data_IF_342230701664
#
_entry.id   IF_342230701664
#
_cell.length_a   1.000
_cell.length_b   1.000
_cell.length_c   1.000
_cell.angle_alpha   90.00
_cell.angle_beta   90.00
_cell.angle_gamma   90.00
#
_symmetry.space_group_name_H-M   'P 1'
#
loop_
_entity.id
_entity.type
_entity.pdbx_description
1 polymer ?
#
# COMPACT_ATOMS: atom_id res chain seq x y z
N UNK A 1 -7.68 -62.61 30.39
CA UNK A 1 -7.02 -63.68 30.64
C UNK A 1 -7.85 -64.30 29.43
N UNK A 2 -6.64 -65.32 28.77
CA UNK A 2 -7.17 -66.34 27.43
C UNK A 2 -7.94 -66.15 26.31
N UNK A 3 -7.33 -66.62 25.28
CA UNK A 3 -6.71 -66.17 23.81
C UNK A 3 -7.44 -67.44 23.43
N UNK A 4 -7.80 -67.21 22.00
CA UNK A 4 -8.01 -67.82 20.73
C UNK A 4 -8.26 -67.37 19.35
N UNK A 5 -7.09 -67.66 18.82
CA UNK A 5 -7.24 -67.73 16.83
C UNK A 5 -7.94 -68.76 16.54
N UNK A 6 -8.56 -69.02 15.29
CA UNK A 6 -7.79 -68.89 14.35
C UNK A 6 -7.91 -68.23 12.79
N UNK A 7 -6.77 -68.11 12.09
CA UNK A 7 -6.54 -68.73 10.53
C UNK A 7 -7.47 -68.76 9.35
N UNK A 8 -6.92 -68.46 7.89
CA UNK A 8 -5.85 -67.86 7.11
C UNK A 8 -6.82 -67.77 5.72
N UNK A 9 -5.78 -67.63 4.48
CA UNK A 9 -6.47 -67.69 3.12
C UNK A 9 -7.37 -66.22 2.62
N UNK A 10 -7.30 -65.68 1.68
CA UNK A 10 -6.22 -66.23 0.60
C UNK A 10 -6.46 -64.42 -0.26
N UNK A 11 -5.16 -64.00 -0.85
CA UNK A 11 -5.31 -62.80 -2.06
C UNK A 11 -5.52 -63.52 -3.42
N UNK A 12 -6.12 -62.35 -3.77
CA UNK A 12 -6.57 -62.00 -5.35
C UNK A 12 -6.61 -60.06 -5.42
N UNK A 13 -5.92 -59.79 -5.48
CA UNK A 13 -5.80 -59.25 -7.03
C UNK A 13 -6.42 -58.36 -7.83
N UNK A 14 -6.84 -57.17 -7.70
CA UNK A 14 -7.10 -56.36 -8.62
C UNK A 14 -6.60 -54.49 -8.78
N UNK A 15 -5.54 -54.30 -9.24
CA UNK A 15 -5.38 -53.22 -9.87
C UNK A 15 -5.89 -51.80 -8.96
N UNK A 16 -4.62 -51.69 -8.44
CA UNK A 16 -4.23 -50.25 -8.30
C UNK A 16 -4.79 -49.65 -9.33
N UNK A 17 -5.41 -48.43 -9.36
CA UNK A 17 -5.61 -46.91 -9.35
C UNK A 17 -5.09 -46.15 -8.48
N UNK A 18 -3.74 -45.58 -8.72
CA UNK A 18 -3.30 -44.79 -7.84
C UNK A 18 -3.86 -43.31 -8.36
N UNK A 19 -4.98 -42.92 -7.30
CA UNK A 19 -5.20 -41.72 -7.13
C UNK A 19 -3.84 -40.69 -7.16
N UNK A 20 -2.99 -39.99 -8.41
CA UNK A 20 -1.60 -39.47 -8.03
C UNK A 20 -2.42 -38.30 -7.24
N UNK A 21 -1.56 -37.88 -6.03
CA UNK A 21 -1.77 -36.41 -5.84
C UNK A 21 -2.08 -35.30 -6.58
N UNK A 22 -3.50 -35.14 -6.24
CA UNK A 22 -4.24 -34.19 -6.82
C UNK A 22 -2.96 -32.95 -6.48
N UNK A 23 -2.28 -31.79 -6.64
CA UNK A 23 -1.35 -30.72 -6.35
C UNK A 23 -2.27 -30.28 -6.97
N UNK A 24 -3.40 -29.54 -5.89
CA UNK A 24 -4.29 -28.50 -5.75
C UNK A 24 -3.10 -27.29 -5.57
N UNK A 25 -2.66 -26.41 -6.96
CA UNK A 25 -1.43 -25.87 -7.19
C UNK A 25 -2.14 -24.85 -5.70
N UNK A 26 -1.60 -24.64 -4.73
CA UNK A 26 -1.55 -23.53 -3.98
C UNK A 26 -1.91 -22.26 -4.67
N UNK A 27 -2.70 -21.50 -5.65
CA UNK A 27 -2.68 -20.16 -6.03
C UNK A 27 -2.51 -18.93 -5.08
N UNK A 28 -0.97 -19.09 -4.90
CA UNK A 28 -0.84 -17.64 -4.19
C UNK A 28 -1.08 -16.29 -5.15
N UNK A 29 -1.41 -15.16 -4.50
CA UNK A 29 -1.52 -13.96 -4.57
C UNK A 29 -0.15 -13.29 -4.49
N UNK A 30 0.35 -12.19 -6.25
CA UNK A 30 0.72 -11.59 -6.15
C UNK A 30 1.54 -11.05 -4.44
N UNK A 31 2.43 -10.70 -4.38
CA UNK A 31 3.22 -9.93 -2.93
C UNK A 31 2.45 -8.48 -2.67
N UNK A 32 2.37 -7.43 -3.63
CA UNK A 32 1.86 -6.12 -3.96
C UNK A 32 -0.03 -6.65 -3.88
N UNK A 33 -0.33 -7.80 -4.19
CA UNK A 33 -1.92 -7.67 -3.62
C UNK A 33 -2.79 -8.43 -2.72
N UNK A 34 -3.85 -7.70 -1.77
CA UNK A 34 -4.29 -8.70 -1.29
C UNK A 34 -5.85 -8.76 -0.76
N UNK A 35 -6.74 -9.47 -0.30
CA UNK A 35 -7.72 -9.57 -0.22
C UNK A 35 -8.33 -8.46 0.87
N UNK A 36 -8.91 -7.69 1.05
CA UNK A 36 -9.76 -7.21 2.30
C UNK A 36 -11.08 -7.78 2.44
N UNK A 37 -11.26 -8.74 3.16
CA UNK A 37 -12.90 -9.26 3.77
C UNK A 37 -13.68 -8.66 5.03
N UNK A 38 -13.04 -7.26 5.29
CA UNK A 38 -12.99 -7.18 6.73
C UNK A 38 -14.62 -6.48 7.35
N UNK A 39 -15.18 -5.98 8.30
CA UNK A 39 -16.46 -5.92 8.28
C UNK A 39 -17.02 -4.43 7.41
N UNK A 40 -15.78 -3.64 7.39
CA UNK A 40 -16.32 -2.37 6.19
C UNK A 40 -15.58 -2.60 4.65
N UNK A 41 -15.98 -3.62 4.39
CA UNK A 41 -16.01 -3.33 2.65
C UNK A 41 -16.67 -2.57 1.87
N UNK A 42 -17.85 -2.29 2.31
CA UNK A 42 -19.24 -1.49 1.46
C UNK A 42 -18.15 0.03 2.09
N UNK A 43 -17.46 0.66 3.16
CA UNK A 43 -17.24 1.96 4.09
C UNK A 43 -15.70 1.62 2.92
N UNK A 44 -15.08 1.37 2.62
CA UNK A 44 -13.53 0.90 1.84
C UNK A 44 -13.64 1.85 0.74
N UNK A 45 -14.89 1.14 -0.05
CA UNK A 45 -15.34 1.36 -1.66
C UNK A 45 -15.95 3.17 -2.01
N UNK A 46 -16.52 3.49 -0.54
CA UNK A 46 -17.43 4.56 -0.16
C UNK A 46 -16.32 5.81 0.55
N UNK A 47 -14.94 5.26 1.30
CA UNK A 47 -14.14 6.41 1.83
C UNK A 47 -13.54 6.73 0.38
N UNK A 48 -13.78 8.43 1.33
CA UNK A 48 -12.79 9.73 0.47
C UNK A 48 -11.98 10.57 1.30
N UNK A 49 -11.77 10.04 2.07
CA UNK A 49 -10.47 10.41 3.02
C UNK A 49 -8.96 9.23 2.85
N UNK A 50 -8.55 9.16 2.83
CA UNK A 50 -7.24 8.01 2.65
C UNK A 50 -5.71 8.63 3.45
N UNK A 51 -5.70 7.17 4.26
CA UNK A 51 -3.95 7.95 4.97
C UNK A 51 -3.36 6.38 4.68
N UNK A 52 -2.06 6.43 3.89
CA UNK A 52 -1.31 5.63 3.86
C UNK A 52 0.05 5.51 4.89
N UNK A 53 0.31 4.63 6.00
CA UNK A 53 0.97 4.56 6.55
C UNK A 53 2.35 3.65 6.64
N UNK A 54 3.40 3.53 6.67
CA UNK A 54 4.26 2.85 6.36
C UNK A 54 5.22 2.71 7.50
N UNK A 55 5.32 1.48 8.36
CA UNK A 55 6.05 1.35 9.22
C UNK A 55 7.39 0.77 9.02
N UNK A 56 8.37 1.28 10.38
CA UNK A 56 9.77 0.81 10.02
C UNK A 56 10.04 -0.49 10.38
N UNK A 57 9.26 -1.58 10.36
CA UNK A 57 9.27 -2.98 11.00
C UNK A 57 8.40 -3.50 9.82
N UNK A 58 9.44 -4.35 9.45
CA UNK A 58 9.39 -4.90 8.39
C UNK A 58 8.64 -6.58 8.28
N UNK A 59 7.81 -7.13 9.81
CA UNK A 59 7.36 -7.77 10.14
C UNK A 59 5.66 -8.01 10.57
N UNK A 60 4.82 -8.53 9.51
CA UNK A 60 3.67 -8.08 9.13
C UNK A 60 2.92 -8.64 10.29
N UNK A 61 3.62 -9.83 11.10
CA UNK A 61 2.83 -10.31 12.01
C UNK A 61 2.65 -9.53 13.21
N UNK A 62 3.75 -8.80 13.67
CA UNK A 62 4.32 -7.80 14.42
C UNK A 62 3.02 -6.58 14.43
N UNK A 63 2.79 -6.06 13.16
CA UNK A 63 2.45 -4.69 13.22
C UNK A 63 0.77 -5.48 13.10
N UNK A 64 0.06 -6.71 12.52
CA UNK A 64 -0.87 -6.99 12.93
C UNK A 64 -1.23 -6.95 14.54
N UNK A 65 -0.43 -7.41 15.39
CA UNK A 65 -0.54 -8.04 16.36
C UNK A 65 -1.03 -6.75 17.35
N UNK A 66 -0.03 -5.42 16.67
CA UNK A 66 -0.03 -4.04 17.29
C UNK A 66 -1.35 -3.44 17.01
N UNK A 67 -1.78 -3.73 16.03
CA UNK A 67 -3.56 -3.24 15.74
C UNK A 67 -4.51 -3.44 16.12
N UNK A 68 -4.44 -4.78 15.99
CA UNK A 68 -5.69 -5.82 16.48
C UNK A 68 -6.89 -5.66 15.71
N UNK A 69 -7.83 -6.39 16.56
CA UNK A 69 -8.70 -6.75 15.15
C UNK A 69 -10.11 -5.71 15.61
N UNK A 70 -9.87 -4.88 16.24
CA UNK A 70 -10.85 -3.56 16.16
C UNK A 70 -10.45 -2.62 15.08
N UNK A 71 -9.40 -2.61 14.77
CA UNK A 71 -9.62 -1.58 13.57
C UNK A 71 -9.65 -1.70 12.03
N UNK A 72 -10.09 -3.06 12.19
CA UNK A 72 -10.64 -3.73 10.80
C UNK A 72 -11.94 -2.98 10.06
N UNK A 73 -12.77 -2.17 10.80
CA UNK A 73 -13.59 -1.31 10.45
C UNK A 73 -13.06 -0.09 9.40
N UNK A 74 -12.20 0.34 10.05
CA UNK A 74 -11.45 1.53 9.41
C UNK A 74 -10.08 1.59 8.73
N UNK A 75 -9.14 0.51 9.09
CA UNK A 75 -7.83 0.16 8.50
C UNK A 75 -7.56 -0.64 7.94
N UNK A 76 -6.98 -1.09 6.90
CA UNK A 76 -6.47 -2.60 5.85
C UNK A 76 -5.10 -2.70 6.53
N UNK A 77 -4.90 -3.73 6.80
CA UNK A 77 -3.11 -3.62 6.52
C UNK A 77 -2.64 -4.74 5.68
N UNK A 78 -1.30 -3.79 4.69
CA UNK A 78 -0.61 -4.83 3.47
C UNK A 78 0.60 -5.10 4.09
N UNK A 79 1.21 -5.76 4.40
CA UNK A 79 2.75 -6.27 4.69
C UNK A 79 2.78 -5.07 6.14
N UNK A 80 4.05 -4.04 5.81
CA UNK A 80 4.25 -3.39 6.86
C UNK A 80 3.64 -1.68 6.59
N UNK A 81 2.78 -1.97 5.96
CA UNK A 81 2.04 -0.97 5.60
C UNK A 81 -0.30 -1.14 6.22
N UNK A 82 -0.07 0.75 6.68
CA UNK A 82 -1.57 0.18 7.22
C UNK A 82 -2.20 1.44 6.58
N UNK A 83 -3.21 1.19 5.48
CA UNK A 83 -4.20 1.82 5.14
C UNK A 83 -5.23 2.29 5.88
N UNK A 84 -5.38 3.65 6.76
CA UNK A 84 -6.60 4.46 6.96
C UNK A 84 -7.56 4.52 6.02
N UNK A 85 -9.04 4.51 6.11
CA UNK A 85 -10.14 5.01 5.19
C UNK A 85 -11.33 5.82 6.06
N UNK A 86 -11.59 6.86 5.42
CA UNK A 86 -13.00 7.01 6.31
C UNK A 86 -14.05 8.04 4.93
N UNK A 87 -15.42 8.24 5.39
CA UNK A 87 -16.26 9.18 4.26
C UNK A 87 -16.06 10.89 4.60
N UNK A 88 -15.51 10.97 5.93
CA UNK A 88 -15.30 12.50 6.09
C UNK A 88 -13.74 12.39 7.41
N UNK A 89 -13.46 13.65 7.07
CA UNK A 89 -11.64 13.96 7.62
C UNK A 89 -12.12 13.77 8.85
N UNK A 90 -13.04 14.64 10.02
CA UNK A 90 -13.19 14.47 11.35
C UNK A 90 -13.51 12.89 12.13
N UNK A 91 -13.84 11.58 11.76
CA UNK A 91 -13.47 10.50 12.42
C UNK A 91 -12.18 10.20 11.70
N UNK A 92 -11.80 10.26 10.36
CA UNK A 92 -9.92 10.20 10.17
C UNK A 92 -9.26 10.22 10.71
N UNK A 93 -9.24 11.36 11.38
CA UNK A 93 -8.07 12.30 12.19
C UNK A 93 -8.03 11.25 13.16
N UNK A 94 -9.19 11.17 13.92
CA UNK A 94 -9.56 10.05 15.29
C UNK A 94 -9.09 8.64 14.95
N UNK A 95 -9.09 8.60 13.69
CA UNK A 95 -8.91 7.02 13.62
C UNK A 95 -7.35 6.81 13.42
N UNK A 96 -6.74 7.45 12.45
CA UNK A 96 -5.52 8.11 12.62
C UNK A 96 -4.51 7.71 13.92
N UNK A 97 -5.34 9.04 14.88
CA UNK A 97 -4.84 8.84 16.06
C UNK A 97 -4.61 8.14 16.58
N UNK A 98 -5.51 6.55 16.64
CA UNK A 98 -5.70 5.72 17.04
C UNK A 98 -4.98 4.64 16.68
N UNK A 99 -4.72 4.37 15.50
CA UNK A 99 -3.64 3.56 14.98
C UNK A 99 -2.23 4.16 15.43
N UNK A 100 -1.92 5.43 15.33
CA UNK A 100 -0.87 5.73 15.56
C UNK A 100 -0.69 5.24 17.28
N UNK A 101 -1.53 5.76 18.57
CA UNK A 101 -1.34 4.79 19.07
C UNK A 101 -1.15 3.67 19.49
N UNK A 102 -1.74 2.67 19.03
CA UNK A 102 -2.20 1.13 19.06
C UNK A 102 -0.58 1.08 18.70
N UNK A 103 0.02 1.26 17.39
CA UNK A 103 1.40 1.07 16.80
C UNK A 103 2.50 1.88 18.24
N UNK A 104 2.30 2.61 18.68
CA UNK A 104 3.22 3.34 20.31
C UNK A 104 3.28 2.28 21.06
N UNK A 105 1.67 2.13 21.26
CA UNK A 105 1.65 1.76 22.89
C UNK A 105 1.92 0.07 22.99
N UNK A 106 1.30 -0.53 21.56
CA UNK A 106 1.31 -1.90 21.70
C UNK A 106 2.49 -2.69 21.29
N UNK A 107 3.22 -1.87 20.49
CA UNK A 107 4.69 -2.47 19.71
C UNK A 107 5.69 -1.65 19.55
N UNK A 108 5.73 -0.03 20.17
CA UNK A 108 7.03 0.29 20.48
C UNK A 108 7.53 0.65 18.76
N UNK A 109 6.13 1.08 17.65
CA UNK A 109 6.59 0.44 15.84
C UNK A 109 6.84 2.08 16.01
N UNK A 110 7.97 1.95 14.68
CA UNK A 110 8.25 3.84 14.31
C UNK A 110 7.46 3.44 12.59
N UNK A 111 7.07 5.18 12.49
CA UNK A 111 6.72 5.18 11.06
C UNK A 111 7.54 5.98 10.09
N UNK A 112 7.88 5.24 8.81
CA UNK A 112 8.74 5.89 7.76
C UNK A 112 7.28 7.36 7.08
N UNK A 113 8.12 8.22 8.04
CA UNK A 113 7.26 9.58 7.68
C UNK A 113 7.47 10.06 5.96
N UNK A 114 8.41 9.47 5.60
CA UNK A 114 8.91 9.73 4.25
C UNK A 114 8.31 9.44 3.04
N UNK A 115 7.90 7.78 3.40
CA UNK A 115 6.89 7.13 2.20
C UNK A 115 5.27 7.04 2.81
N UNK A 116 4.68 7.87 3.76
CA UNK A 116 3.75 8.10 4.12
C UNK A 116 2.66 9.15 3.25
N UNK A 117 1.55 8.97 3.51
CA UNK A 117 0.83 9.46 2.51
C UNK A 117 -0.48 9.82 3.27
N UNK A 118 -0.70 11.25 4.05
CA UNK A 118 -1.82 11.79 4.56
C UNK A 118 -3.23 12.35 3.74
N UNK A 119 -4.24 12.16 4.51
CA UNK A 119 -5.49 12.93 3.74
C UNK A 119 -5.78 12.71 2.02
N UNK A 120 -5.76 11.87 1.31
CA UNK A 120 -5.53 11.56 0.24
C UNK A 120 -6.89 11.24 -0.01
N UNK A 121 -7.28 12.04 -1.27
CA UNK A 121 -8.63 12.15 -1.62
C UNK A 121 -9.30 11.25 -2.74
N UNK A 122 -7.94 10.15 -2.56
CA UNK A 122 -8.70 8.72 -3.45
C UNK A 122 -7.64 7.92 -3.02
N UNK A 123 -8.27 6.49 -3.11
CA UNK A 123 -7.49 5.31 -3.03
C UNK A 123 -6.11 5.63 -3.79
N UNK A 124 -5.88 5.88 -5.23
CA UNK A 124 -5.43 6.03 -6.31
C UNK A 124 -3.99 6.72 -5.62
N UNK A 125 -4.38 7.61 -5.04
CA UNK A 125 -3.51 8.91 -4.41
C UNK A 125 -2.89 8.47 -3.34
N UNK A 126 -3.66 7.69 -2.41
CA UNK A 126 -3.04 6.93 -1.27
C UNK A 126 -2.06 6.08 -1.93
N UNK A 127 -1.93 5.74 -2.94
CA UNK A 127 -0.98 4.18 -3.58
C UNK A 127 -1.73 3.29 -3.35
N UNK A 128 -2.96 3.47 -3.41
CA UNK A 128 -3.81 1.65 -4.00
C UNK A 128 -4.87 1.35 -4.88
N UNK A 129 -4.32 0.58 -5.59
CA UNK A 129 -5.40 0.42 -6.69
C UNK A 129 -6.83 -1.00 -6.03
N UNK A 130 -8.18 -0.90 -6.02
CA UNK A 130 -8.99 -1.12 -5.30
C UNK A 130 -10.14 -1.88 -6.54
N UNK A 131 -10.19 -3.26 -6.31
CA UNK A 131 -11.39 -3.55 -7.23
C UNK A 131 -12.37 -4.74 -6.42
N UNK A 132 -13.40 -4.81 -6.91
CA UNK A 132 -14.63 -5.13 -6.00
C UNK A 132 -14.63 -6.60 -6.11
N UNK A 133 -14.51 -7.61 -5.69
CA UNK A 133 -14.84 -9.05 -6.02
C UNK A 133 -15.92 -10.02 -5.77
N UNK A 134 -15.98 -10.45 -6.74
CA UNK A 134 -17.41 -11.21 -6.50
C UNK A 134 -17.49 -12.25 -4.84
N UNK A 135 -18.70 -11.73 -3.99
CA UNK A 135 -18.99 -12.20 -2.58
C UNK A 135 -18.32 -11.01 -1.98
N UNK A 136 -18.16 -9.72 -2.88
CA UNK A 136 -18.36 -8.25 -1.46
C UNK A 136 -17.01 -8.57 -0.91
N UNK A 137 -16.02 -8.79 -0.99
CA UNK A 137 -14.90 -8.83 -0.16
C UNK A 137 -13.60 -8.08 -1.67
N UNK A 138 -13.08 -7.15 -1.36
CA UNK A 138 -11.84 -5.99 -2.33
C UNK A 138 -10.26 -6.68 -2.37
N UNK A 139 -10.58 -6.61 -3.76
CA UNK A 139 -8.81 -6.91 -3.80
C UNK A 139 -8.11 -5.45 -3.82
N UNK A 140 -7.22 -5.73 -3.39
CA UNK A 140 -6.50 -4.29 -2.86
C UNK A 140 -5.25 -4.33 -3.66
N UNK A 141 -4.76 -3.72 -4.21
CA UNK A 141 -3.10 -3.57 -5.08
C UNK A 141 -2.25 -2.44 -4.26
N UNK A 142 -1.18 -2.57 -3.88
CA UNK A 142 0.01 -1.78 -3.50
C UNK A 142 0.78 -1.52 -4.48
N UNK A 143 0.60 0.08 -5.35
CA UNK A 143 1.04 0.23 -6.44
C UNK A 143 2.45 1.10 -6.02
N UNK A 144 2.92 0.70 -4.59
CA UNK A 144 4.14 1.75 -4.29
C UNK A 144 5.11 0.31 -3.53
N UNK A 145 4.71 -0.79 -4.17
CA UNK A 145 5.67 -2.01 -3.68
C UNK A 145 6.46 -2.45 -4.69
N UNK A 146 6.97 -0.75 -5.34
CA UNK A 146 7.97 -0.87 -6.53
C UNK A 146 9.49 -0.63 -5.41
N UNK A 147 9.87 -1.82 -5.02
CA UNK A 147 11.72 -1.74 -5.05
C UNK A 147 12.37 -3.06 -5.36
N UNK A 148 13.12 -3.13 -6.43
CA UNK A 148 14.01 -4.12 -7.00
C UNK A 148 12.95 -4.81 -8.48
N UNK A 149 13.09 -3.98 -9.21
CA UNK A 149 13.71 -4.79 -10.67
C UNK A 149 13.59 -3.30 -11.95
N UNK A 150 14.48 -2.22 -11.35
CA UNK A 150 15.02 -1.41 -12.67
C UNK A 150 16.22 -1.72 -12.71
N UNK A 151 16.62 -2.93 -13.26
CA UNK A 151 18.27 -2.86 -14.09
C UNK A 151 18.35 -2.00 -14.88
N UNK A 152 18.86 -0.54 -14.54
CA UNK A 152 18.99 0.61 -15.44
C UNK A 152 20.06 -0.29 -16.61
N UNK A 153 19.80 -0.05 -17.37
CA UNK A 153 20.65 -0.75 -18.70
C UNK A 153 21.07 0.88 -19.43
N UNK A 154 21.82 1.28 -18.80
CA UNK A 154 22.56 2.43 -18.90
C UNK A 154 23.09 2.57 -20.07
N UNK A 155 22.85 2.75 -21.51
CA UNK A 155 23.50 3.00 -22.70
C UNK A 155 23.87 4.24 -23.00
N UNK A 156 24.88 5.05 -22.19
CA UNK A 156 25.53 6.43 -22.71
C UNK A 156 26.35 6.29 -23.99
N UNK A 157 25.33 7.22 -24.51
CA UNK A 157 25.66 7.41 -26.01
C UNK A 157 26.34 9.33 -25.88
N UNK A 158 27.59 8.82 -25.61
CA UNK A 158 28.01 10.48 -25.65
C UNK A 158 28.23 10.75 -27.07
N UNK A 159 27.53 12.13 -27.46
CA UNK A 159 27.74 12.75 -28.43
C UNK A 159 27.65 14.55 -27.95
N UNK A 160 28.88 14.75 -27.64
CA UNK A 160 29.20 16.31 -27.57
C UNK A 160 28.93 17.05 -29.12
N UNK A 161 28.47 17.87 -28.67
CA UNK A 161 28.52 19.49 -29.86
C UNK A 161 27.66 20.54 -28.70
N UNK A 162 28.77 21.35 -28.52
CA UNK A 162 28.20 22.91 -28.52
C UNK A 162 27.47 23.76 -29.30
N UNK A 163 26.60 24.40 -28.33
CA UNK A 163 25.93 25.39 -29.44
C UNK A 163 25.48 26.40 -28.23
N UNK A 164 26.21 27.84 -27.32
CA UNK A 164 26.37 28.35 -26.57
C UNK A 164 25.97 29.64 -27.55
N UNK A 165 24.37 30.30 -27.73
CA UNK A 165 23.73 31.49 -27.80
C UNK A 165 22.54 31.25 -27.65
N UNK A 166 21.79 31.85 -26.32
CA UNK A 166 19.94 32.89 -26.79
C UNK A 166 19.74 32.76 -25.47
N UNK A 167 20.32 33.10 -24.03
CA UNK A 167 19.16 33.46 -23.42
C UNK A 167 19.80 34.92 -22.42
N UNK A 168 20.64 35.55 -22.93
CA UNK A 168 20.50 37.09 -22.71
C UNK A 168 20.33 37.92 -22.78
N UNK A 169 18.93 38.12 -22.74
CA UNK A 169 17.87 39.06 -23.57
C UNK A 169 16.42 39.23 -22.41
N UNK A 170 16.33 39.32 -21.34
CA UNK A 170 16.18 39.41 -20.33
C UNK A 170 16.05 40.02 -19.32
N UNK A 171 17.35 40.32 -19.17
CA UNK A 171 17.53 41.35 -17.98
C UNK A 171 18.51 42.64 -18.66
N UNK A 172 17.46 43.58 -18.78
CA UNK A 172 17.45 44.97 -19.54
C UNK A 172 16.69 46.36 -18.66
N UNK A 173 16.99 46.50 -17.58
CA UNK A 173 17.24 47.74 -17.11
C UNK A 173 17.52 48.58 -17.61
N UNK A 174 16.99 49.84 -17.98
CA UNK A 174 17.55 51.22 -17.90
C UNK A 174 17.03 52.34 -17.03
N UNK A 175 17.89 52.75 -16.12
CA UNK A 175 17.90 54.03 -15.31
C UNK A 175 17.51 55.23 -16.15
N UNK A 176 16.72 55.89 -15.19
CA UNK A 176 16.59 57.26 -16.33
C UNK A 176 15.46 58.10 -16.31
N UNK A 177 15.45 58.95 -15.27
CA UNK A 177 15.14 60.18 -14.61
C UNK A 177 13.54 60.63 -15.24
N UNK A 178 12.70 61.09 -14.77
CA UNK A 178 12.37 62.74 -14.47
C UNK A 178 11.56 62.74 -13.31
N UNK A 179 11.89 63.77 -12.82
CA UNK A 179 11.64 64.48 -11.58
C UNK A 179 10.25 65.68 -12.32
N UNK A 180 9.38 65.46 -11.58
CA UNK A 180 7.94 66.47 -12.09
C UNK A 180 6.91 66.69 -10.61
N UNK A 181 7.88 67.74 -9.63
CA UNK A 181 6.25 68.39 -9.04
C UNK A 181 5.86 69.13 -9.54
N UNK A 182 4.62 68.64 -8.64
CA UNK A 182 3.11 69.75 -9.17
C UNK A 182 2.58 69.62 -7.70
N UNK A 183 2.48 70.15 -6.35
CA UNK A 183 1.50 71.31 -6.24
C UNK A 183 -0.18 71.03 -6.51
N UNK A 184 -0.34 71.12 -5.01
CA UNK A 184 -1.65 71.73 -4.80
C UNK A 184 -3.50 71.52 -5.38
N UNK A 185 -3.89 70.88 -4.67
CA UNK A 185 -5.65 71.75 -4.58
C UNK A 185 -6.40 71.02 -5.54
N UNK A 186 -7.05 70.62 -5.09
CA UNK A 186 -8.61 70.85 -4.70
C UNK A 186 -9.18 70.12 -3.37
#
# INVERSE_FOLDING_TARGET
MATQKPSSSKASHAEQLTDGPTTEREVSLPPNVSIYAGPSSAGLLRASVFTRLVTTVQDPAKLAAALGSDCATFCHQHQNVVLIFDEHLDPHHEHFRQVCLRLKDNGDLGLDYGRCIFDAGSSLQAGFQMDKLQGGAIMVVDLQDHDDDDSENDSEDDSDAEDDASLLAALGEPVGGAVASESSQA
#
